data_IF_598408506689
#
_entry.id   IF_598408506689
#
_cell.length_a   1.000
_cell.length_b   1.000
_cell.length_c   1.000
_cell.angle_alpha   90.00
_cell.angle_beta   90.00
_cell.angle_gamma   90.00
#
_symmetry.space_group_name_H-M   'P 1'
#
loop_
_entity.id
_entity.type
_entity.pdbx_description
1 polymer ?
#
# COMPACT_ATOMS: atom_id res chain seq x y z
N UNK A 1 7.69 3.03 1.40
CA UNK A 1 6.20 3.02 2.55
C UNK A 1 6.99 2.47 3.51
N UNK A 2 6.78 3.14 4.44
CA UNK A 2 6.90 2.63 6.11
C UNK A 2 5.59 1.98 6.53
N UNK A 3 5.87 0.39 7.49
CA UNK A 3 4.71 0.39 8.22
C UNK A 3 5.06 -0.47 9.67
N UNK A 4 4.45 -0.48 10.47
CA UNK A 4 4.22 -0.19 12.02
C UNK A 4 3.35 -1.65 12.37
N UNK A 5 3.60 -2.28 13.05
CA UNK A 5 2.71 -3.46 13.76
C UNK A 5 2.78 -3.44 15.03
N UNK A 6 1.84 -3.37 15.67
CA UNK A 6 1.40 -3.34 16.96
C UNK A 6 0.09 -3.69 17.77
N UNK A 7 0.02 -4.51 18.45
CA UNK A 7 -1.87 -4.65 19.31
C UNK A 7 -2.75 -5.04 18.61
N UNK A 8 -2.77 -5.90 16.96
CA UNK A 8 -2.93 -6.06 15.99
C UNK A 8 -3.47 -4.83 14.69
N UNK A 9 -2.63 -3.62 15.08
CA UNK A 9 -3.13 -2.49 14.43
C UNK A 9 -1.92 -2.39 13.36
N UNK A 10 -1.97 -2.39 11.92
CA UNK A 10 -1.29 -2.30 10.95
C UNK A 10 -1.31 -0.23 10.84
N UNK A 11 -0.53 0.37 10.93
CA UNK A 11 -0.09 1.64 10.47
C UNK A 11 0.86 1.78 9.34
N UNK A 12 0.15 2.31 8.20
CA UNK A 12 1.24 2.42 7.07
C UNK A 12 1.40 3.92 6.53
N UNK A 13 2.21 4.19 6.37
CA UNK A 13 2.93 5.36 5.89
C UNK A 13 4.14 5.49 5.11
N UNK A 14 3.85 6.74 3.83
CA UNK A 14 4.49 7.15 2.82
C UNK A 14 4.74 7.97 2.42
N UNK A 15 5.73 8.67 1.11
CA UNK A 15 5.90 9.66 0.22
C UNK A 15 6.04 8.91 -1.17
N UNK A 16 5.20 9.66 -1.98
CA UNK A 16 5.86 9.61 -3.06
C UNK A 16 5.99 10.77 -3.79
N UNK A 17 7.16 10.72 -5.30
CA UNK A 17 6.82 11.90 -5.84
C UNK A 17 6.95 11.41 -7.55
N UNK A 18 7.39 12.22 -8.24
CA UNK A 18 7.51 12.14 -9.74
C UNK A 18 6.37 11.09 -10.57
N UNK A 19 5.34 10.98 -10.03
CA UNK A 19 4.17 10.70 -10.46
C UNK A 19 4.05 11.00 -12.30
N UNK A 20 3.92 10.15 -13.34
CA UNK A 20 3.29 10.35 -14.32
C UNK A 20 1.89 11.75 -14.59
N UNK A 21 1.02 11.69 -13.46
CA UNK A 21 -0.26 12.40 -13.51
C UNK A 21 -0.36 11.74 -12.04
N UNK A 22 -1.69 12.75 -11.70
CA UNK A 22 -2.19 13.34 -10.21
C UNK A 22 -2.46 11.48 -9.91
N UNK A 23 -2.31 11.35 -8.75
CA UNK A 23 -2.86 10.33 -7.93
C UNK A 23 -4.55 10.30 -7.79
N UNK A 24 -4.85 9.01 -7.79
CA UNK A 24 -6.54 8.96 -7.79
C UNK A 24 -6.77 8.32 -6.59
N UNK A 25 -6.15 6.86 -6.69
CA UNK A 25 -6.37 5.55 -5.59
C UNK A 25 -5.42 5.01 -5.06
N UNK A 26 -5.30 4.89 -4.15
CA UNK A 26 -4.21 4.14 -3.75
C UNK A 26 -4.91 2.46 -2.53
N UNK A 27 -4.53 1.42 -2.80
CA UNK A 27 -4.26 0.37 -1.91
C UNK A 27 -3.01 -0.36 -1.55
N UNK A 28 -3.75 -1.04 -0.49
CA UNK A 28 -3.11 -2.74 0.14
C UNK A 28 -3.32 -3.60 -0.76
N UNK A 29 -2.59 -4.20 -1.66
CA UNK A 29 -2.69 -5.44 -1.98
C UNK A 29 -2.33 -6.66 -1.86
N UNK A 30 -2.58 -7.88 -1.66
CA UNK A 30 -2.50 -9.22 -1.08
C UNK A 30 -1.70 -9.83 -2.07
N UNK A 31 -0.40 -10.03 -1.87
CA UNK A 31 0.27 -10.68 -2.93
C UNK A 31 1.72 -11.03 -2.36
N UNK A 32 2.23 -12.16 -2.38
CA UNK A 32 4.23 -12.50 -2.41
C UNK A 32 4.85 -11.42 -3.27
N UNK A 33 6.22 -11.22 -3.14
CA UNK A 33 6.87 -10.18 -3.42
C UNK A 33 6.91 -10.92 -5.49
N UNK A 34 7.21 -9.98 -6.18
CA UNK A 34 6.90 -10.02 -7.58
C UNK A 34 5.39 -10.34 -8.20
N UNK A 35 4.59 -10.64 -7.57
CA UNK A 35 3.71 -10.94 -7.73
C UNK A 35 2.19 -10.20 -7.52
N UNK A 36 1.13 -10.07 -8.75
CA UNK A 36 0.29 -9.08 -8.25
C UNK A 36 -1.04 -10.11 -7.85
N UNK A 37 -1.72 -9.37 -7.08
CA UNK A 37 -3.02 -9.84 -6.20
C UNK A 37 -4.33 -9.23 -5.56
N UNK A 38 -4.95 -9.27 -4.99
CA UNK A 38 -6.64 -8.82 -5.37
C UNK A 38 -6.17 -7.28 -4.37
N UNK A 39 -6.97 -6.49 -3.78
CA UNK A 39 -7.33 -5.55 -3.03
C UNK A 39 -7.12 -6.43 -1.64
N UNK A 40 -6.46 -5.45 -0.85
CA UNK A 40 -7.81 -5.85 0.57
C UNK A 40 -7.56 -4.60 1.09
N UNK A 41 -7.36 -3.47 1.29
CA UNK A 41 -7.57 -2.38 2.21
C UNK A 41 -7.87 -1.03 1.07
N UNK A 42 -7.93 -0.25 1.60
CA UNK A 42 -7.99 0.92 0.84
C UNK A 42 -7.31 2.38 1.60
N UNK A 43 -6.34 3.26 0.88
CA UNK A 43 -5.43 3.72 1.65
C UNK A 43 -5.92 5.37 1.58
N UNK A 44 -5.72 6.76 1.97
CA UNK A 44 -5.65 7.79 1.70
C UNK A 44 -4.70 8.23 1.04
N UNK A 45 -4.78 8.79 -0.15
CA UNK A 45 -3.42 9.25 -0.75
C UNK A 45 -4.14 11.14 -1.16
N UNK A 46 -2.43 11.57 -1.14
CA UNK A 46 -2.57 12.65 -2.00
C UNK A 46 -2.95 12.89 -3.28
N UNK A 47 -3.77 13.56 -3.64
CA UNK A 47 -4.41 13.77 -5.30
C UNK A 47 -3.22 14.74 -5.42
N UNK A 48 -2.18 14.08 -6.40
CA UNK A 48 -0.68 15.25 -7.15
C UNK A 48 0.49 14.21 -7.70
N UNK A 49 0.61 14.97 -8.24
CA UNK A 49 2.26 13.86 -8.82
C UNK A 49 3.26 13.50 -7.17
N UNK A 50 2.77 14.09 -6.37
CA UNK A 50 3.52 14.05 -4.82
C UNK A 50 3.02 14.45 -3.51
N UNK A 51 3.15 13.72 -2.75
CA UNK A 51 2.34 13.65 -1.66
C UNK A 51 2.90 12.34 -0.45
N UNK A 52 1.27 12.25 -0.02
CA UNK A 52 2.22 10.94 1.15
C UNK A 52 0.79 10.03 0.82
N UNK A 53 0.77 8.83 1.44
CA UNK A 53 -0.29 7.81 1.50
C UNK A 53 -0.10 7.49 2.23
N UNK A 54 -1.48 6.47 2.77
CA UNK A 54 -1.36 6.21 4.31
C UNK A 54 -2.36 5.59 4.84
N UNK A 55 -2.76 4.73 6.12
CA UNK A 55 -4.08 4.31 6.40
C UNK A 55 -3.45 3.36 7.72
N UNK A 56 -4.79 3.37 8.18
CA UNK A 56 -4.52 2.62 9.69
C UNK A 56 -5.35 1.35 9.75
N UNK A 57 -5.28 -0.07 10.11
CA UNK A 57 -5.91 -1.18 10.12
C UNK A 57 -6.14 -1.84 11.29
N UNK A 58 -6.97 -2.32 11.69
CA UNK A 58 -6.88 -3.70 12.62
C UNK A 58 -7.27 -4.54 12.07
N UNK A 59 -5.84 -5.58 12.23
CA UNK A 59 -5.87 -6.76 10.83
C UNK A 59 -6.34 -7.96 11.89
N UNK A 60 -7.03 -8.42 11.68
CA UNK A 60 -7.09 -10.02 11.87
C UNK A 60 -6.00 -11.36 11.82
N UNK A 61 -6.52 -12.30 12.53
CA UNK A 61 -4.92 -13.42 12.48
C UNK A 61 -4.20 -13.82 11.17
N UNK A 62 -5.09 -14.16 10.16
CA UNK A 62 -4.97 -14.40 8.80
C UNK A 62 -4.41 -13.01 8.44
N UNK A 63 -4.75 -11.98 8.33
CA UNK A 63 -4.09 -10.60 7.69
C UNK A 63 -2.79 -10.11 8.21
N UNK A 64 -2.94 -10.52 9.86
CA UNK A 64 -1.56 -10.70 10.59
C UNK A 64 -0.32 -11.54 9.97
N UNK A 65 -0.85 -12.78 9.54
CA UNK A 65 -0.10 -13.91 9.25
C UNK A 65 0.62 -13.35 7.99
N UNK A 66 -0.45 -13.15 6.77
CA UNK A 66 -0.18 -12.25 5.57
C UNK A 66 1.20 -11.13 5.81
N UNK A 67 0.82 -10.06 6.44
CA UNK A 67 1.79 -8.90 6.85
C UNK A 67 3.43 -9.95 7.35
N UNK A 68 3.07 -10.58 7.96
CA UNK A 68 4.69 -11.23 8.48
C UNK A 68 5.64 -12.05 7.82
N UNK A 69 4.33 -12.23 6.52
CA UNK A 69 4.93 -13.10 5.26
C UNK A 69 5.61 -12.73 4.23
N UNK A 70 5.36 -10.76 4.40
CA UNK A 70 6.09 -10.00 3.03
C UNK A 70 5.16 -9.86 2.40
N UNK A 71 3.38 -10.61 2.57
CA UNK A 71 2.51 -10.92 1.50
C UNK A 71 1.35 -9.33 1.04
N UNK A 72 2.04 -8.02 1.41
CA UNK A 72 1.48 -7.06 1.65
C UNK A 72 2.05 -5.91 0.38
N UNK A 73 1.86 -4.95 -0.61
CA UNK A 73 2.21 -4.33 -1.15
C UNK A 73 1.52 -3.27 -1.27
N UNK A 74 1.70 -1.76 -1.31
CA UNK A 74 0.95 -0.52 -1.72
C UNK A 74 1.30 -0.01 -3.23
N UNK A 75 0.28 0.05 -3.86
CA UNK A 75 0.08 0.36 -5.17
C UNK A 75 -0.82 1.60 -5.28
N UNK A 76 -0.34 2.93 -6.12
CA UNK A 76 -0.85 4.06 -6.42
C UNK A 76 -1.54 3.56 -7.83
N UNK A 77 -2.20 4.71 -7.91
CA UNK A 77 -2.66 4.64 -9.66
C UNK A 77 -2.73 6.29 -9.85
N UNK A 78 -3.17 6.21 -11.10
CA UNK A 78 -2.77 8.15 -11.56
C UNK A 78 -4.26 7.84 -12.59
N UNK A 79 -4.60 9.54 -12.99
CA UNK A 79 -5.01 9.14 -13.86
C UNK A 79 -4.55 8.41 -15.60
N UNK A 80 -3.48 8.80 -15.83
CA UNK A 80 -2.78 8.42 -16.78
C UNK A 80 -2.65 6.46 -16.85
N UNK A 81 -2.63 5.52 -15.64
CA UNK A 81 -2.38 5.00 -15.24
C UNK A 81 -3.34 4.25 -14.36
N UNK A 82 -4.38 4.02 -14.62
CA UNK A 82 -5.72 3.49 -13.98
C UNK A 82 -5.05 1.75 -13.42
N UNK A 83 -4.68 0.87 -13.93
CA UNK A 83 -4.17 0.05 -13.56
C UNK A 83 -3.05 -0.47 -12.59
N UNK A 84 -2.42 0.98 -12.10
CA UNK A 84 -1.52 1.43 -10.83
C UNK A 84 0.12 1.31 -11.48
N UNK A 85 0.42 2.84 -11.05
CA UNK A 85 1.46 3.00 -12.02
C UNK A 85 2.90 2.30 -10.68
N UNK A 86 2.78 2.88 -9.75
CA UNK A 86 3.83 2.52 -9.03
C UNK A 86 3.74 1.06 -7.74
N UNK A 87 4.51 0.46 -7.07
CA UNK A 87 4.09 -0.11 -5.94
C UNK A 87 5.44 -0.44 -5.22
N UNK A 88 5.21 -1.05 -3.83
CA UNK A 88 6.16 -1.16 -2.81
C UNK A 88 5.89 -2.08 -2.12
N UNK A 89 6.08 -3.21 -1.40
CA UNK A 89 5.98 -4.05 -0.95
C UNK A 89 6.69 -4.17 0.52
N UNK A 90 5.70 -4.08 1.48
CA UNK A 90 6.01 -4.13 2.83
C UNK A 90 6.76 -5.36 3.29
N UNK A 91 7.97 -5.09 3.53
CA UNK A 91 9.40 -5.88 4.15
C UNK A 91 9.61 -5.52 5.23
N UNK A 92 10.02 -7.00 6.57
CA UNK A 92 9.99 -6.82 7.70
C UNK A 92 11.14 -6.03 7.41
N UNK A 93 11.78 -5.27 8.60
CA UNK A 93 12.63 -4.43 9.29
C UNK A 93 13.00 -5.47 10.48
#
# INVERSE_FOLDING_TARGET
AHATFADSMLVVTGRFEGLSSRATVAHLHRAPPARRGPVAFTLEVTSGISGTVGGTFELNPAETRTLRESGYYVQIHTETNDAGEIRGWLMPR
#
